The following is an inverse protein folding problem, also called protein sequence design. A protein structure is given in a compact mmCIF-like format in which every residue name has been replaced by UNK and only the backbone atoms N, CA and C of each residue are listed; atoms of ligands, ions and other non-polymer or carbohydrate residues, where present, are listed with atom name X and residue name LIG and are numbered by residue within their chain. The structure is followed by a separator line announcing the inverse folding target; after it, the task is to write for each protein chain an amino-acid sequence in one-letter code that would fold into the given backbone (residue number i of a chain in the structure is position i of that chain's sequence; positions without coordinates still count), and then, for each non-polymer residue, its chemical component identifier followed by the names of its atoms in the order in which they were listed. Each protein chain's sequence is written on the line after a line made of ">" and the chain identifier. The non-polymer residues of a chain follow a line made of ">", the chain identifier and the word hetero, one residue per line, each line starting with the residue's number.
data_IF_545228452578
#
_entry.id   IF_545228452578
#
_cell.length_a   1.000
_cell.length_b   1.000
_cell.length_c   1.000
_cell.angle_alpha   90.00
_cell.angle_beta   90.00
_cell.angle_gamma   90.00
#
_symmetry.space_group_name_H-M   'P 1'
#
loop_
_entity.id
_entity.type
_entity.pdbx_description
1 polymer ?
#
# COMPACT_ATOMS: atom_id res chain seq x y z
N UNK A 1 24.09 -7.26 4.86
CA UNK A 1 23.92 -7.24 3.15
C UNK A 1 22.87 -8.15 1.99
N UNK A 2 23.25 -9.02 2.44
CA UNK A 2 22.79 -10.17 1.54
C UNK A 2 21.25 -10.82 1.85
N UNK A 3 20.93 -10.51 3.06
CA UNK A 3 19.95 -10.43 3.49
C UNK A 3 18.91 -9.97 2.79
N UNK A 4 18.88 -8.11 3.56
CA UNK A 4 18.43 -6.63 2.87
C UNK A 4 17.96 -7.17 1.38
N UNK A 5 18.98 -7.77 0.70
CA UNK A 5 18.63 -7.50 -0.76
C UNK A 5 17.81 -8.99 -1.25
N UNK A 6 17.64 -9.82 -0.55
CA UNK A 6 16.86 -10.77 -0.90
C UNK A 6 15.74 -10.54 -0.42
N UNK A 7 15.58 -10.03 0.47
CA UNK A 7 13.49 -9.56 0.79
C UNK A 7 13.67 -8.71 -0.20
N UNK A 8 14.17 -7.59 -0.90
CA UNK A 8 13.43 -6.33 -2.02
C UNK A 8 13.67 -7.41 -3.22
N UNK A 9 14.23 -8.96 -3.46
CA UNK A 9 13.73 -9.24 -4.98
C UNK A 9 12.26 -10.12 -4.49
N UNK A 10 12.13 -10.38 -3.39
CA UNK A 10 10.53 -11.02 -3.33
C UNK A 10 9.77 -10.38 -2.98
N UNK A 11 9.76 -8.82 -2.32
CA UNK A 11 8.14 -7.81 -1.64
C UNK A 11 8.48 -7.14 -2.95
N UNK A 12 7.54 -6.27 -2.95
CA UNK A 12 7.49 -4.64 -3.05
C UNK A 12 6.92 -4.35 -2.04
N UNK A 13 7.90 -2.92 -2.15
CA UNK A 13 7.63 -1.68 -0.71
C UNK A 13 6.78 -0.28 -1.12
N UNK A 14 5.88 -0.28 -0.72
CA UNK A 14 4.86 0.93 -0.82
C UNK A 14 4.80 1.57 0.34
N UNK A 15 5.34 2.87 0.25
CA UNK A 15 5.02 3.97 1.08
C UNK A 15 3.90 4.64 1.11
N UNK A 16 2.61 4.61 2.27
CA UNK A 16 1.75 5.75 2.27
C UNK A 16 1.93 6.91 3.49
N UNK A 17 1.94 7.79 3.07
CA UNK A 17 2.35 9.19 3.55
C UNK A 17 1.36 10.44 3.19
N UNK A 18 1.62 11.76 4.10
CA UNK A 18 0.73 12.71 4.16
C UNK A 18 1.35 14.01 2.77
N UNK A 19 2.66 13.90 2.98
CA UNK A 19 3.40 14.86 2.31
C UNK A 19 4.44 14.29 1.94
N UNK A 20 5.12 14.74 0.67
CA UNK A 20 6.82 14.87 0.05
C UNK A 20 7.52 15.20 1.14
N UNK A 21 7.18 16.35 1.92
CA UNK A 21 8.54 16.79 2.84
C UNK A 21 8.85 15.79 3.60
N UNK A 22 8.39 15.07 4.15
CA UNK A 22 8.88 13.71 5.41
C UNK A 22 9.43 12.71 4.39
N UNK A 23 9.36 12.52 3.14
CA UNK A 23 9.82 10.94 1.98
C UNK A 23 10.99 11.71 1.72
N UNK A 24 11.48 13.27 1.36
CA UNK A 24 12.77 14.14 1.16
C UNK A 24 13.56 13.90 2.21
N UNK A 25 13.10 13.98 3.40
CA UNK A 25 13.67 14.47 4.41
C UNK A 25 14.01 13.80 5.19
N UNK A 26 13.51 12.12 5.30
CA UNK A 26 14.63 10.91 5.49
C UNK A 26 15.05 10.11 4.35
N UNK A 27 15.26 10.46 3.13
CA UNK A 27 15.91 10.39 2.10
C UNK A 27 15.59 8.79 1.99
N UNK A 28 13.91 8.32 2.21
CA UNK A 28 13.06 7.27 1.96
C UNK A 28 13.17 6.87 0.56
N UNK A 29 13.11 7.54 -0.56
CA UNK A 29 12.89 7.45 -2.01
C UNK A 29 13.61 5.66 -2.41
N UNK A 30 14.73 6.00 -1.64
CA UNK A 30 15.56 4.42 -2.11
C UNK A 30 15.32 3.55 -1.62
N UNK A 31 13.96 3.10 -0.31
CA UNK A 31 14.02 1.92 0.26
C UNK A 31 12.63 1.23 -0.42
N UNK A 32 11.85 2.32 -1.04
CA UNK A 32 10.37 1.69 -1.48
C UNK A 32 10.22 1.75 -3.26
N UNK A 33 9.46 0.68 -3.36
CA UNK A 33 9.20 0.65 -4.96
C UNK A 33 8.54 1.53 -5.40
N UNK A 34 7.31 2.11 -4.37
CA UNK A 34 6.53 2.97 -4.98
C UNK A 34 6.23 3.87 -3.71
N UNK A 35 5.88 4.91 -3.70
CA UNK A 35 5.44 5.79 -2.95
C UNK A 35 4.44 6.76 -3.26
N UNK A 36 3.00 7.01 -2.27
CA UNK A 36 1.88 6.99 -2.73
C UNK A 36 1.71 8.39 -1.53
N UNK A 37 1.79 9.48 -1.94
CA UNK A 37 0.97 10.68 -1.23
C UNK A 37 -0.35 11.10 -1.01
N UNK A 38 -0.84 10.96 -0.01
CA UNK A 38 -2.23 11.11 0.25
C UNK A 38 -2.86 12.54 -0.41
N UNK A 39 -1.86 13.70 -0.09
CA UNK A 39 -2.37 14.76 -0.81
C UNK A 39 -2.60 14.91 -2.07
N UNK A 40 -1.93 13.47 -3.26
CA UNK A 40 -2.02 13.77 -4.30
C UNK A 40 -3.56 12.41 -4.54
N UNK A 41 -4.10 11.99 -3.98
CA UNK A 41 -5.41 11.23 -4.15
C UNK A 41 -6.74 12.08 -3.46
N UNK A 42 -7.84 12.01 -4.08
CA UNK A 42 -9.07 11.92 -3.34
C UNK A 42 -9.23 11.41 -2.14
N UNK A 43 -8.24 10.47 -1.58
CA UNK A 43 -9.23 9.68 -0.61
C UNK A 43 -7.63 9.54 0.52
N UNK A 44 -8.11 9.87 1.72
CA UNK A 44 -6.94 9.49 2.94
C UNK A 44 -7.21 8.21 3.90
N UNK A 45 -6.48 7.86 4.42
CA UNK A 45 -6.66 6.73 5.73
C UNK A 45 -7.38 7.06 6.59
N UNK A 46 -8.68 6.17 6.95
CA UNK A 46 -8.41 4.61 6.61
C UNK A 46 -9.30 4.59 5.69
N UNK A 47 -9.53 5.26 4.68
CA UNK A 47 -10.60 4.91 3.48
C UNK A 47 -9.84 3.88 2.49
N UNK A 48 -10.45 2.29 2.04
CA UNK A 48 -10.36 1.43 1.65
C UNK A 48 -9.75 1.52 0.24
N UNK A 49 -10.55 2.88 -0.73
CA UNK A 49 -9.88 3.28 -2.10
C UNK A 49 -8.19 3.35 -1.82
N UNK A 50 -7.57 4.27 -1.23
CA UNK A 50 -6.48 4.39 -1.29
C UNK A 50 -5.20 3.25 -0.82
N UNK A 51 -6.13 2.09 -0.32
CA UNK A 51 -5.37 0.98 -0.10
C UNK A 51 -5.56 0.30 -1.31
N UNK A 52 -6.69 0.16 -1.98
CA UNK A 52 -6.88 -0.41 -3.19
C UNK A 52 -5.95 0.26 -4.82
N UNK A 53 -6.03 1.87 -4.68
CA UNK A 53 -4.87 2.23 -5.41
C UNK A 53 -3.56 2.18 -5.65
N UNK A 54 -3.34 1.55 -4.15
CA UNK A 54 -1.77 1.22 -3.48
C UNK A 54 -1.47 -0.32 -4.31
N UNK A 55 -2.76 -0.92 -4.29
CA UNK A 55 -2.71 -2.59 -4.66
C UNK A 55 -2.77 -2.23 -6.49
N UNK A 56 -3.08 -1.66 -6.68
CA UNK A 56 -3.68 -1.05 -8.56
C UNK A 56 -2.02 -0.72 -8.73
N UNK A 57 -1.02 0.11 -8.02
CA UNK A 57 -0.19 0.87 -8.31
C UNK A 57 0.87 -0.68 -8.30
N UNK A 58 0.77 -1.35 -7.21
CA UNK A 58 1.84 -2.76 -7.30
C UNK A 58 1.38 -3.75 -7.95
N UNK A 59 0.03 -3.58 -9.04
CA UNK A 59 -0.61 -4.71 -9.31
C UNK A 59 -0.65 -5.70 -8.87
N UNK A 60 -0.96 -5.85 -7.86
CA UNK A 60 -1.18 -6.94 -7.17
C UNK A 60 -2.59 -6.77 -6.19
N UNK A 61 -3.49 -8.09 -5.70
CA UNK A 61 -4.47 -8.13 -5.15
C UNK A 61 -4.39 -7.70 -4.01
N UNK A 62 -5.78 -7.18 -3.10
CA UNK A 62 -5.37 -6.82 -2.04
C UNK A 62 -5.06 -7.88 -0.87
N UNK A 63 -5.64 -8.77 -1.38
CA UNK A 63 -5.21 -10.21 -0.20
C UNK A 63 -3.38 -10.87 -0.47
N UNK A 64 -2.89 -9.92 -1.06
CA UNK A 64 -1.31 -10.18 -1.69
C UNK A 64 -0.60 -8.78 -0.74
N UNK A 65 -1.08 -8.30 -0.07
CA UNK A 65 -0.97 -6.93 0.59
C UNK A 65 -0.66 -7.38 2.15
N UNK A 66 0.22 -6.67 2.54
CA UNK A 66 -0.11 -6.64 4.24
C UNK A 66 0.00 -5.44 4.07
N UNK A 67 -0.96 -4.45 5.41
CA UNK A 67 -0.76 -3.11 5.73
C UNK A 67 0.40 -3.23 7.01
N UNK A 68 1.73 -2.40 6.76
CA UNK A 68 2.11 -2.28 8.53
C UNK A 68 2.17 -0.90 8.77
N UNK A 69 1.61 -0.64 9.95
CA UNK A 69 1.55 0.81 10.35
C UNK A 69 1.56 1.09 11.93
N UNK A 70 1.55 2.47 12.55
CA UNK A 70 1.36 2.62 13.89
C UNK A 70 0.52 3.40 14.48
N UNK A 71 -0.47 3.16 13.56
CA UNK A 71 -1.79 4.25 13.93
C UNK A 71 -3.36 2.84 13.70
N UNK A 72 -3.86 2.24 14.82
CA UNK A 72 -4.78 1.59 14.62
C UNK A 72 -6.29 1.99 13.52
N UNK A 73 -6.68 2.94 13.94
CA UNK A 73 -7.75 4.13 13.66
C UNK A 73 -7.32 4.10 12.22
N UNK A 74 -5.98 4.42 11.56
CA UNK A 74 -5.90 4.99 9.98
C UNK A 74 -5.35 3.38 9.01
N UNK A 75 -4.39 2.95 9.70
CA UNK A 75 -3.74 1.86 9.28
C UNK A 75 -4.17 1.04 9.25
N UNK A 76 -4.68 0.18 10.57
CA UNK A 76 -5.23 -1.09 10.93
C UNK A 76 -6.35 -1.07 10.51
N UNK A 77 -7.25 -0.10 10.95
CA UNK A 77 -8.91 -0.30 10.44
C UNK A 77 -8.72 -0.01 8.70
N UNK A 78 -7.69 0.68 8.27
CA UNK A 78 -8.04 0.99 6.57
C UNK A 78 -7.64 -0.32 5.70
N UNK A 79 -6.52 -1.49 6.72
CA UNK A 79 -5.98 -2.20 5.70
C UNK A 79 -7.07 -3.24 6.42
N UNK A 80 -7.68 -3.38 6.92
CA UNK A 80 -8.93 -4.38 7.73
C UNK A 80 -10.42 -3.68 6.08
N UNK A 81 -10.66 -2.74 6.55
CA UNK A 81 -11.48 -2.12 5.58
C UNK A 81 -10.99 -2.67 3.65
N UNK A 82 -10.20 -2.31 3.84
CA UNK A 82 -9.56 -2.77 1.97
C UNK A 82 -9.33 -4.42 1.98
N UNK A 83 -9.45 -5.13 2.99
CA UNK A 83 -9.68 -6.81 2.73
C UNK A 83 -8.00 -6.76 2.21
N UNK A 84 -7.23 -6.66 2.83
CA UNK A 84 -5.61 -6.83 2.84
C UNK A 84 -5.41 -8.18 3.18
N UNK A 85 -4.55 -8.66 2.90
CA UNK A 85 -3.88 -10.32 3.21
C UNK A 85 -3.20 -10.45 4.65
N UNK A 86 -3.45 -9.21 5.39
CA UNK A 86 -2.96 -8.91 7.01
C UNK A 86 -2.20 -7.38 6.97
N UNK A 87 -2.72 -7.26 8.61
CA UNK A 87 -2.54 -6.00 9.47
C UNK A 87 -1.30 -5.96 10.87
N UNK A 88 -0.31 -5.31 10.45
CA UNK A 88 0.84 -5.46 11.33
C UNK A 88 1.02 -4.01 11.83
N UNK A 89 0.91 -4.40 13.19
CA UNK A 89 0.70 -2.77 14.30
C UNK A 89 1.81 -2.67 14.40
N UNK A 90 2.48 -1.89 14.31
CA UNK A 90 4.23 -1.22 15.25
C UNK A 90 3.41 0.01 16.46
N UNK A 91 3.17 -0.56 17.49
CA UNK A 91 2.94 1.11 18.68
C UNK A 91 4.44 1.96 19.18
N UNK A 92 3.98 3.11 18.38
CA UNK A 92 5.25 4.20 18.92
C UNK A 92 5.28 4.21 20.62
N UNK A 93 3.63 4.35 21.04
CA UNK A 93 3.45 4.54 22.60
C UNK A 93 3.30 3.26 23.26
N UNK A 94 3.54 3.36 24.87
CA UNK A 94 2.75 2.07 25.77
C UNK A 94 1.43 2.13 25.40
N UNK A 95 0.71 2.16 24.28
CA UNK A 95 -1.28 1.81 24.01
C UNK A 95 -0.89 0.17 24.13
N UNK A 96 -2.06 0.08 24.86
CA UNK A 96 -2.32 -1.36 25.11
C UNK A 96 -4.01 -1.57 24.00
N UNK A 97 -3.58 -2.57 23.40
CA UNK A 97 -5.51 -2.65 22.68
C UNK A 97 -6.11 -2.97 23.94
N UNK A 98 -7.64 -1.80 23.49
CA UNK A 98 -8.75 -2.71 24.05
C UNK A 98 -9.47 -3.09 23.31
N UNK A 99 -10.81 -3.33 24.00
CA UNK A 99 -12.36 -4.21 23.03
C UNK A 99 -12.72 -2.78 22.15
N UNK A 100 -12.01 -2.31 21.73
CA UNK A 100 -13.07 -0.61 20.91
C UNK A 100 -11.80 -0.81 19.58
N UNK A 101 -10.67 -1.55 19.97
CA UNK A 101 -9.55 -0.91 19.09
C UNK A 101 -9.63 -1.71 18.43
N UNK A 102 -9.60 -1.62 16.91
CA UNK A 102 -9.01 -2.10 15.93
C UNK A 102 -8.04 -3.61 16.03
N UNK A 103 -8.78 -4.90 15.48
CA UNK A 103 -7.34 -6.00 15.59
C UNK A 103 -6.68 -6.36 14.81
N UNK A 104 -5.35 -5.96 15.07
CA UNK A 104 -4.46 -6.32 13.78
C UNK A 104 -4.23 -7.72 14.17
N UNK A 105 -3.69 -8.21 12.53
CA UNK A 105 -2.88 -9.82 12.85
C UNK A 105 -1.86 -10.13 13.50
N UNK A 106 -1.18 -9.15 13.50
CA UNK A 106 -0.06 -8.91 14.23
C UNK A 106 0.46 -7.74 15.10
N UNK A 107 1.00 -7.61 16.06
CA UNK A 107 1.85 -6.79 17.04
C UNK A 107 2.82 -7.00 17.04
N UNK A 108 3.87 -6.08 16.70
CA UNK A 108 6.06 -5.99 17.05
C UNK A 108 5.69 -4.50 17.85
N UNK A 109 6.91 -4.85 18.24
CA UNK A 109 7.86 -3.79 18.73
C UNK A 109 8.58 -2.86 17.95
N UNK A 110 9.53 -3.78 17.05
CA UNK A 110 10.38 -3.15 16.24
C UNK A 110 10.17 -3.98 14.48
N UNK A 111 10.19 -3.01 13.40
CA UNK A 111 10.21 -3.35 12.18
C UNK A 111 11.02 -4.27 11.16
N UNK A 112 12.39 -4.46 12.22
CA UNK A 112 13.25 -5.18 12.26
C UNK A 112 12.72 -6.59 12.59
N UNK A 113 11.93 -6.96 12.84
CA UNK A 113 11.21 -8.38 13.36
C UNK A 113 10.05 -8.69 11.82
N UNK A 114 10.01 -7.64 10.99
CA UNK A 114 8.86 -7.82 10.08
C UNK A 114 9.50 -8.79 8.99
N UNK A 115 10.74 -9.35 8.83
CA UNK A 115 11.26 -10.26 7.90
C UNK A 115 10.71 -11.59 8.39
N UNK A 116 10.88 -11.87 9.80
CA UNK A 116 10.59 -12.94 10.47
C UNK A 116 9.13 -13.30 10.62
N UNK A 117 8.27 -11.98 10.06
CA UNK A 117 6.55 -12.48 9.83
C UNK A 117 6.27 -13.01 8.58
N UNK A 118 6.71 -11.98 7.43
CA UNK A 118 6.66 -12.66 5.84
C UNK A 118 6.60 -13.37 5.67
N UNK A 119 7.44 -14.73 5.80
CA UNK A 119 7.29 -16.10 5.66
C UNK A 119 6.04 -16.99 6.15
N UNK A 120 5.72 -16.52 7.33
CA UNK A 120 4.58 -16.93 8.15
C UNK A 120 3.52 -16.82 7.64
N UNK A 121 3.00 -15.55 6.55
CA UNK A 121 2.01 -14.70 5.64
C UNK A 121 1.91 -16.36 4.53
N UNK A 122 0.85 -17.17 5.14
CA UNK A 122 0.16 -17.94 4.08
C UNK A 122 -0.93 -17.24 3.27
N UNK A 123 -0.61 -16.64 1.96
CA UNK A 123 -0.96 -16.97 0.84
C UNK A 123 0.79 -16.34 -0.32
N UNK A 124 0.78 -17.23 -0.76
CA UNK A 124 1.59 -17.00 -2.38
C UNK A 124 1.24 -18.50 -2.70
N UNK A 125 -0.15 -18.25 -3.65
CA UNK A 125 -0.09 -19.23 -4.74
C UNK A 125 0.95 -19.29 -5.81
N UNK A 126 1.71 -20.10 -6.16
CA UNK A 126 2.72 -20.33 -7.19
C UNK A 126 2.53 -18.90 -8.20
N UNK A 127 3.47 -17.71 -8.15
CA UNK A 127 3.81 -16.68 -9.35
C UNK A 127 4.99 -17.04 -9.91
N UNK A 128 5.09 -18.19 -10.50
CA UNK A 128 6.10 -18.24 -11.29
C UNK A 128 6.27 -18.90 -12.74
N UNK A 129 4.77 -18.05 -13.19
CA UNK A 129 4.82 -18.38 -14.74
C UNK A 129 3.65 -17.38 -15.27
N UNK A 130 3.93 -16.07 -15.24
CA UNK A 130 2.98 -15.39 -16.31
C UNK A 130 3.03 -14.00 -16.65
N UNK A 131 4.38 -13.44 -16.32
CA UNK A 131 4.84 -12.12 -16.69
C UNK A 131 6.01 -11.68 -17.40
N UNK A 132 5.77 -12.37 -18.39
CA UNK A 132 6.80 -11.98 -19.55
C UNK A 132 6.46 -11.44 -20.87
N UNK A 133 5.26 -10.95 -20.35
CA UNK A 133 5.07 -10.28 -22.20
C UNK A 133 3.37 -9.49 -21.78
N UNK A 134 4.23 -8.32 -21.09
CA UNK A 134 3.11 -6.98 -21.73
C UNK A 134 3.64 -5.34 -20.64
N UNK A 135 4.59 -5.15 -21.05
CA UNK A 135 4.88 -3.78 -20.18
C UNK A 135 5.03 -2.72 -21.54
N UNK A 136 4.90 -2.86 -22.37
CA UNK A 136 5.28 -2.02 -23.53
C UNK A 136 3.83 -1.17 -23.84
N UNK A 137 2.60 -1.49 -23.38
CA UNK A 137 1.29 -0.57 -23.87
C UNK A 137 0.13 -0.44 -22.45
N UNK A 138 0.61 0.43 -21.85
CA UNK A 138 -0.68 1.44 -21.03
C UNK A 138 -0.59 2.55 -21.12
N UNK A 139 -1.32 2.70 -22.30
CA UNK A 139 -1.54 4.32 -22.16
C UNK A 139 -2.52 5.28 -21.52
N UNK A 140 -1.96 5.84 -20.42
CA UNK A 140 -3.34 6.85 -19.58
C UNK A 140 -4.89 6.96 -20.27
N UNK A 141 -5.53 7.02 -19.55
CA UNK A 141 -6.77 7.68 -20.12
C UNK A 141 -6.83 9.00 -20.87
N UNK A 142 -7.26 9.12 -21.70
CA UNK A 142 -7.41 10.56 -21.98
C UNK A 142 -8.80 11.45 -21.54
N UNK A 143 -8.27 12.43 -20.88
CA UNK A 143 -9.81 13.27 -19.79
C UNK A 143 -10.70 14.02 -21.11
N UNK A 144 -11.51 13.76 -20.92
CA UNK A 144 -12.91 14.42 -21.56
C UNK A 144 -12.92 15.74 -21.51
N UNK A 145 -12.53 16.08 -22.60
CA UNK A 145 -12.89 17.55 -22.45
C UNK A 145 -14.46 17.86 -23.00
N UNK A 146 -15.46 18.58 -21.69
CA UNK A 146 -16.42 19.03 -21.64
C UNK A 146 -16.50 20.05 -22.51
N UNK A 147 -17.06 19.77 -23.79
CA UNK A 147 -17.06 20.88 -24.54
C UNK A 147 -18.33 20.44 -25.70
N UNK A 148 -19.53 20.65 -25.09
CA UNK A 148 -20.66 19.69 -26.14
C UNK A 148 -21.13 21.44 -26.88
N UNK A 149 -20.64 21.86 -27.53
CA UNK A 149 -21.68 22.83 -28.39
C UNK A 149 -22.71 22.11 -29.63
N UNK A 150 -24.11 22.86 -29.10
CA UNK A 150 -25.03 22.20 -29.79
C UNK A 150 -25.51 23.66 -30.82
N UNK A 151 -25.38 23.67 -32.10
CA UNK A 151 -25.55 24.80 -33.30
C UNK A 151 -26.46 24.12 -33.54
N UNK A 152 -27.87 23.71 -33.88
CA UNK A 152 -28.94 23.84 -34.32
C UNK A 152 -29.23 25.17 -35.43
N UNK A 153 -29.47 25.53 -36.96
CA UNK A 153 -29.61 26.26 -37.69
C UNK A 153 -31.43 25.83 -38.63
N UNK A 154 -31.83 26.36 -38.68
CA UNK A 154 -32.65 26.95 -40.02
C UNK A 154 -33.20 28.12 -40.03
#
# INVERSE_FOLDING_TARGET
>A
MVYQEWVKLRYKYLALTPEWEKVDKLSLRSYFDIILVSGDLPWEKPHHKIFHEACGYLGVEPHQCIMVGDKLDTDILGGIRAQLGGTVWIPLSSHQLDDNDPTPDYVIDHVTKLPNLLPQVKCIPNFRNKMRHNFNNVSLPDIDDCSSNSSDGS
#
